data_IF_796922034285
#
_entry.id   IF_796922034285
#
_cell.length_a   1.000
_cell.length_b   1.000
_cell.length_c   1.000
_cell.angle_alpha   90.00
_cell.angle_beta   90.00
_cell.angle_gamma   90.00
#
_symmetry.space_group_name_H-M   'P 1'
#
loop_
_entity.id
_entity.type
_entity.pdbx_description
1 polymer ?
#
# COMPACT_ATOMS: atom_id res chain seq x y z
N UNK A 1 -20.09 -1.36 -4.92
CA UNK A 1 -18.97 -1.88 -5.08
C UNK A 1 -18.67 -3.24 -5.32
N UNK A 2 -17.04 -3.57 -5.71
CA UNK A 2 -16.94 -4.51 -6.46
C UNK A 2 -15.51 -5.45 -5.63
N UNK A 3 -15.32 -6.33 -5.03
CA UNK A 3 -14.22 -6.94 -4.67
C UNK A 3 -13.70 -7.94 -5.62
N UNK A 4 -12.33 -7.81 -5.11
CA UNK A 4 -11.16 -8.80 -6.74
C UNK A 4 -10.30 -8.88 -5.46
N UNK A 5 -9.53 -9.63 -6.09
CA UNK A 5 -8.07 -10.06 -5.62
C UNK A 5 -7.32 -8.68 -5.55
N UNK A 6 -6.34 -8.68 -4.64
CA UNK A 6 -5.46 -7.84 -3.85
C UNK A 6 -4.55 -7.39 -4.74
N UNK A 7 -4.17 -8.12 -5.72
CA UNK A 7 -3.70 -7.91 -6.77
C UNK A 7 -3.91 -6.88 -8.40
N UNK A 8 -4.99 -7.34 -8.43
CA UNK A 8 -6.16 -6.48 -9.49
C UNK A 8 -6.10 -5.17 -8.59
N UNK A 9 -6.21 -4.78 -7.77
CA UNK A 9 -6.43 -3.79 -7.24
C UNK A 9 -4.85 -2.55 -6.83
N UNK A 10 -3.79 -3.51 -6.93
CA UNK A 10 -2.74 -3.03 -7.01
C UNK A 10 -2.39 -2.52 -7.89
N UNK A 11 -2.59 -3.68 -9.34
CA UNK A 11 -2.68 -2.84 -10.82
C UNK A 11 -3.31 -1.80 -10.58
N UNK A 12 -4.70 -2.01 -10.53
CA UNK A 12 -5.03 -0.53 -10.70
C UNK A 12 -4.25 0.92 -10.16
N UNK A 13 -3.45 0.83 -9.02
CA UNK A 13 -3.11 1.93 -8.80
C UNK A 13 -1.68 1.90 -9.42
N UNK A 14 -1.12 0.83 -10.13
CA UNK A 14 -0.14 0.89 -10.90
C UNK A 14 -0.51 1.63 -12.30
N UNK A 15 -1.53 1.40 -12.73
CA UNK A 15 -1.78 2.05 -14.03
C UNK A 15 -2.47 3.28 -14.27
N UNK A 16 -2.58 3.84 -13.63
CA UNK A 16 -3.52 5.01 -12.83
C UNK A 16 -2.62 6.27 -13.64
N UNK A 17 -1.42 6.60 -13.70
CA UNK A 17 -0.82 7.42 -14.89
C UNK A 17 -1.28 8.78 -14.14
N UNK A 18 -0.73 8.75 -12.15
CA UNK A 18 -0.64 10.06 -12.04
C UNK A 18 0.62 10.23 -11.03
N UNK A 19 0.76 11.04 -10.23
CA UNK A 19 2.00 12.34 -10.01
C UNK A 19 2.22 10.37 -8.81
N UNK A 20 3.74 9.86 -9.04
CA UNK A 20 3.75 8.94 -8.03
C UNK A 20 4.11 9.16 -6.48
N UNK A 21 4.20 10.05 -6.29
CA UNK A 21 4.56 10.49 -5.04
C UNK A 21 3.34 11.11 -4.19
N UNK A 22 2.27 11.49 -5.17
CA UNK A 22 0.85 11.86 -4.58
C UNK A 22 0.22 10.96 -3.73
N UNK A 23 0.86 9.57 -3.41
CA UNK A 23 0.06 8.84 -2.86
C UNK A 23 -0.09 8.63 -0.88
N UNK A 24 -0.66 8.37 -0.40
CA UNK A 24 -0.98 8.10 0.90
C UNK A 24 -1.75 6.80 1.50
N UNK A 25 -1.08 6.57 2.65
CA UNK A 25 -1.55 5.17 3.09
C UNK A 25 -1.66 4.92 4.47
N UNK A 26 -2.90 4.28 4.93
CA UNK A 26 -2.94 3.92 6.42
C UNK A 26 -3.01 2.48 6.34
N UNK A 27 -2.49 1.71 7.47
CA UNK A 27 -2.44 0.55 7.80
C UNK A 27 -1.95 0.03 9.08
N UNK A 28 -2.86 -1.27 8.88
CA UNK A 28 -2.61 -2.35 10.65
C UNK A 28 -3.23 -2.78 10.68
N UNK A 29 -2.81 -3.44 11.70
CA UNK A 29 -3.83 -4.90 12.28
C UNK A 29 -5.08 -4.78 11.77
N UNK A 30 -5.89 -5.85 11.25
CA UNK A 30 -6.74 -6.02 11.08
C UNK A 30 -7.98 -5.84 12.54
N UNK A 31 -9.11 -5.36 12.67
CA UNK A 31 -9.90 -5.83 13.62
C UNK A 31 -10.55 -6.95 13.85
N UNK A 32 -10.17 -7.98 13.57
CA UNK A 32 -10.58 -9.37 13.63
C UNK A 32 -9.66 -10.44 12.84
N UNK A 33 -9.65 -11.00 13.49
CA UNK A 33 -8.48 -12.49 13.08
C UNK A 33 -7.19 -12.01 12.28
N UNK A 34 -6.75 -12.80 11.15
CA UNK A 34 -5.28 -12.56 10.92
C UNK A 34 -4.88 -12.19 9.71
N UNK A 35 -4.07 -10.81 9.80
CA UNK A 35 -3.55 -10.40 8.82
C UNK A 35 -3.92 -8.74 9.00
N UNK A 36 -4.06 -7.96 7.87
CA UNK A 36 -3.38 -6.30 7.75
C UNK A 36 -4.64 -5.86 6.86
N UNK A 37 -5.19 -4.88 7.07
CA UNK A 37 -5.68 -3.77 6.70
C UNK A 37 -5.41 -2.79 6.11
N UNK A 38 -5.66 -2.46 5.04
CA UNK A 38 -4.48 -1.28 4.75
C UNK A 38 -5.58 -0.49 3.56
N UNK A 39 -5.78 1.00 4.02
CA UNK A 39 -6.10 1.95 2.69
C UNK A 39 -4.86 2.87 2.35
N UNK A 40 -4.88 3.00 1.12
CA UNK A 40 -4.01 3.47 0.13
C UNK A 40 -4.86 4.64 -0.61
N UNK A 41 -4.55 5.77 -1.03
CA UNK A 41 -5.51 7.20 -1.84
C UNK A 41 -4.82 8.13 -2.42
N UNK A 42 -5.10 8.09 -2.97
CA UNK A 42 -4.48 9.23 -3.89
C UNK A 42 -5.68 10.36 -4.56
N UNK A 43 -5.37 11.62 -4.24
CA UNK A 43 -6.25 12.87 -4.75
C UNK A 43 -7.22 12.49 -5.62
N UNK A 44 -6.44 12.60 -7.05
CA UNK A 44 -6.97 12.30 -8.35
C UNK A 44 -7.39 10.99 -8.58
N UNK A 45 -7.18 9.90 -7.93
CA UNK A 45 -7.57 8.11 -8.13
C UNK A 45 -8.80 7.78 -7.51
N UNK A 46 -8.70 8.19 -6.30
CA UNK A 46 -9.59 7.87 -5.17
C UNK A 46 -8.96 6.88 -4.26
N UNK A 47 -9.85 6.11 -3.31
CA UNK A 47 -9.21 5.33 -2.00
C UNK A 47 -9.41 3.82 -2.43
N UNK A 48 -8.48 2.95 -2.35
CA UNK A 48 -8.55 1.73 -2.30
C UNK A 48 -8.81 0.85 -0.74
N UNK A 49 -9.35 -0.08 -0.70
CA UNK A 49 -9.24 -1.05 0.62
C UNK A 49 -8.14 -2.23 0.68
N UNK A 50 -7.11 -3.00 0.54
CA UNK A 50 -6.94 -3.85 1.07
C UNK A 50 -6.82 -4.68 2.27
N UNK A 51 -7.62 -6.08 2.27
CA UNK A 51 -7.10 -7.01 3.40
C UNK A 51 -6.17 -8.10 2.99
N UNK A 52 -5.31 -8.01 3.53
CA UNK A 52 -3.90 -9.02 3.38
C UNK A 52 -3.52 -10.02 4.07
N UNK A 53 -3.07 -11.05 4.11
CA UNK A 53 -2.56 -12.03 4.85
C UNK A 53 -1.33 -12.58 4.09
N UNK A 54 -0.36 -12.56 4.68
CA UNK A 54 0.80 -13.36 4.24
C UNK A 54 1.11 -14.58 5.42
N UNK A 55 0.73 -15.64 4.55
CA UNK A 55 0.62 -17.25 4.69
C UNK A 55 2.52 -17.48 5.07
N UNK A 56 3.02 -16.82 3.96
CA UNK A 56 4.35 -17.19 4.48
C UNK A 56 5.05 -15.89 3.67
N UNK A 57 6.97 -15.61 3.77
CA UNK A 57 7.38 -14.70 3.50
C UNK A 57 7.59 -14.66 1.77
N UNK A 58 6.57 -15.60 1.21
CA UNK A 58 7.04 -15.06 0.05
C UNK A 58 5.16 -15.55 -0.73
N UNK A 59 4.48 -15.55 -0.09
CA UNK A 59 2.86 -15.75 -0.56
C UNK A 59 2.16 -14.69 0.16
N UNK A 60 2.19 -13.92 -0.20
CA UNK A 60 0.10 -12.86 1.02
C UNK A 60 -0.38 -13.63 -0.51
N UNK A 61 -1.63 -13.37 0.15
CA UNK A 61 -3.38 -13.56 -0.01
C UNK A 61 -4.09 -12.37 -0.06
N UNK A 62 -4.89 -12.26 -0.59
CA UNK A 62 -6.27 -10.95 0.33
C UNK A 62 -6.68 -10.57 -0.86
N UNK A 63 -7.83 -9.65 -0.49
CA UNK A 63 -8.82 -8.88 -1.37
C UNK A 63 -8.79 -7.72 -1.33
N UNK A 64 -9.35 -7.06 -2.39
CA UNK A 64 -9.66 -5.42 -1.83
C UNK A 64 -10.54 -4.76 -2.96
N UNK A 65 -11.06 -3.79 -2.63
CA UNK A 65 -11.79 -2.79 -3.23
C UNK A 65 -11.40 -1.55 -3.37
N UNK A 66 -11.92 -0.83 -4.56
CA UNK A 66 -12.10 1.06 -4.50
C UNK A 66 -12.98 1.65 -4.14
N UNK A 67 -12.92 1.72 -2.61
CA UNK A 67 -14.26 2.44 -1.76
C UNK A 67 -14.49 3.47 -1.91
N UNK A 68 -13.98 4.71 -2.36
CA UNK A 68 -13.88 5.81 -3.00
C UNK A 68 -13.52 6.81 -4.19
N UNK A 69 -13.94 7.62 -5.39
CA UNK A 69 -13.21 7.59 -6.94
C UNK A 69 -12.76 8.75 -6.46
N UNK A 70 -12.77 9.57 -5.38
CA UNK A 70 -11.88 10.67 -5.08
C UNK A 70 -11.80 10.87 -3.60
N UNK A 71 -10.57 11.82 -3.59
CA UNK A 71 -10.43 12.29 -2.48
C UNK A 71 -11.19 13.65 -2.26
N UNK A 72 -12.09 13.63 -1.37
CA UNK A 72 -12.50 15.10 -0.76
C UNK A 72 -11.84 16.09 0.47
N UNK A 73 -12.19 17.28 1.03
CA UNK A 73 -11.62 17.68 2.24
C UNK A 73 -11.94 16.68 3.37
N UNK A 74 -12.82 15.75 3.27
CA UNK A 74 -13.08 14.97 4.55
C UNK A 74 -12.04 13.78 4.50
N UNK A 75 -12.29 13.28 3.67
CA UNK A 75 -11.30 11.84 3.52
C UNK A 75 -9.71 12.44 2.98
N UNK A 76 -9.50 13.49 3.16
CA UNK A 76 -8.20 14.18 2.69
C UNK A 76 -7.61 14.07 4.19
N UNK A 77 -8.03 14.50 5.50
CA UNK A 77 -8.23 14.58 6.34
C UNK A 77 -7.51 13.00 7.50
N UNK A 78 -8.04 12.07 6.71
CA UNK A 78 -7.83 10.85 7.10
C UNK A 78 -6.98 9.98 6.73
N UNK A 79 -5.86 11.18 5.82
CA UNK A 79 -4.74 10.29 4.92
C UNK A 79 -3.76 11.29 5.52
N UNK A 80 -2.43 10.29 5.90
CA UNK A 80 -1.10 11.40 6.34
C UNK A 80 -0.50 12.21 5.08
N UNK A 81 -0.26 13.61 5.61
CA UNK A 81 0.83 14.43 5.48
C UNK A 81 1.92 14.17 5.86
N UNK A 82 2.12 13.59 6.40
CA UNK A 82 3.58 12.72 7.14
C UNK A 82 3.39 12.05 7.72
N UNK A 83 3.84 10.76 7.73
CA UNK A 83 3.69 9.09 8.49
C UNK A 83 4.48 9.11 9.01
N UNK A 84 4.56 7.81 10.07
CA UNK A 84 5.58 7.19 10.90
C UNK A 84 6.47 6.59 9.91
N UNK A 85 6.00 6.12 8.65
CA UNK A 85 6.96 5.88 7.65
C UNK A 85 6.49 6.12 6.66
N UNK A 86 6.85 5.46 5.29
CA UNK A 86 6.61 5.48 3.77
C UNK A 86 6.29 4.43 3.01
N UNK A 87 5.47 4.49 1.99
CA UNK A 87 5.55 2.87 1.12
C UNK A 87 5.59 2.99 -0.24
N UNK A 88 5.63 2.22 -0.43
CA UNK A 88 6.15 1.92 -2.40
C UNK A 88 5.66 0.62 -2.99
N UNK A 89 5.09 1.04 -3.86
CA UNK A 89 4.66 0.12 -4.87
C UNK A 89 5.80 -0.39 -5.62
N UNK A 90 6.10 -1.88 -6.12
CA UNK A 90 7.14 -1.64 -6.95
C UNK A 90 7.03 -2.88 -8.14
N UNK A 91 7.38 -2.63 -9.11
CA UNK A 91 7.27 -3.29 -10.55
C UNK A 91 7.72 -4.57 -10.64
N UNK A 92 8.09 -5.51 -11.11
CA UNK A 92 8.98 -6.32 -11.55
C UNK A 92 10.04 -5.76 -12.23
N UNK A 93 11.55 -5.82 -12.74
CA UNK A 93 11.93 -5.10 -13.85
C UNK A 93 11.76 -6.01 -14.96
N UNK A 94 12.01 -5.82 -16.35
CA UNK A 94 11.43 -6.60 -17.58
C UNK A 94 12.69 -7.30 -17.82
N UNK A 95 14.45 -6.83 -17.88
CA UNK A 95 15.28 -7.51 -18.27
C UNK A 95 16.29 -6.67 -17.68
N UNK A 96 17.37 -7.81 -17.96
CA UNK A 96 19.06 -7.41 -17.30
C UNK A 96 19.41 -6.00 -17.37
N UNK A 97 19.02 -5.35 -18.58
CA UNK A 97 19.55 -4.63 -18.85
C UNK A 97 18.97 -3.25 -18.08
N UNK A 98 17.91 -2.87 -18.12
CA UNK A 98 16.98 -2.27 -17.04
C UNK A 98 17.33 -2.37 -15.51
N UNK A 99 17.42 -3.63 -15.31
CA UNK A 99 17.62 -3.78 -13.54
C UNK A 99 19.22 -3.26 -13.53
N UNK A 100 20.03 -3.13 -14.73
CA UNK A 100 21.65 -2.70 -14.55
C UNK A 100 21.23 -0.88 -14.59
N UNK A 101 20.38 -0.36 -15.11
CA UNK A 101 20.28 0.87 -15.35
C UNK A 101 19.78 1.33 -13.89
N UNK A 102 18.61 0.82 -13.35
CA UNK A 102 17.67 0.89 -11.85
C UNK A 102 18.39 1.12 -10.98
N UNK A 103 19.33 -0.05 -11.04
CA UNK A 103 20.93 -0.32 -10.35
C UNK A 103 21.86 0.77 -9.64
N UNK A 104 22.29 1.31 -11.27
CA UNK A 104 23.16 2.18 -11.38
C UNK A 104 22.84 3.78 -10.91
N UNK A 105 21.21 3.89 -11.12
CA UNK A 105 20.53 5.10 -10.40
C UNK A 105 20.17 5.17 -9.37
N UNK A 106 19.88 3.94 -8.85
CA UNK A 106 19.85 3.74 -7.08
C UNK A 106 21.10 3.95 -6.40
N UNK A 107 22.35 3.34 -7.03
CA UNK A 107 23.72 3.79 -6.54
C UNK A 107 23.97 5.23 -6.49
N UNK A 108 23.95 5.81 -7.84
CA UNK A 108 24.27 7.54 -7.68
C UNK A 108 23.68 8.20 -6.87
N UNK A 109 22.28 7.75 -6.44
CA UNK A 109 21.23 8.65 -5.57
C UNK A 109 21.89 8.37 -4.21
N UNK A 110 22.08 6.97 -3.91
CA UNK A 110 22.65 7.19 -2.56
C UNK A 110 24.10 7.63 -1.77
N UNK A 111 25.21 7.63 -3.32
CA UNK A 111 26.05 8.40 -3.22
C UNK A 111 25.94 9.80 -3.07
N UNK A 112 25.14 10.49 -3.89
CA UNK A 112 24.99 11.93 -3.70
C UNK A 112 24.14 12.23 -2.07
N UNK A 113 23.47 11.33 -1.58
CA UNK A 113 22.87 11.51 0.14
C UNK A 113 23.88 11.49 0.26
N UNK A 114 25.13 10.46 0.83
CA UNK A 114 25.68 10.35 1.29
C UNK A 114 26.87 11.67 1.49
N UNK A 115 27.18 12.11 0.52
CA UNK A 115 28.13 13.24 0.50
C UNK A 115 27.48 14.30 0.72
N UNK A 116 26.09 14.71 0.69
CA UNK A 116 25.47 16.34 1.54
C UNK A 116 24.26 15.92 2.32
N UNK A 117 24.41 16.99 3.34
CA UNK A 117 23.47 17.21 4.29
C UNK A 117 21.63 16.70 3.54
N UNK A 118 21.22 15.75 4.02
CA UNK A 118 19.57 15.56 3.76
C UNK A 118 18.58 15.02 4.30
N UNK A 119 17.71 14.61 4.41
CA UNK A 119 16.59 14.10 5.09
C UNK A 119 16.09 12.54 5.09
N UNK A 120 15.94 12.21 6.04
CA UNK A 120 14.59 10.61 5.17
C UNK A 120 13.72 10.90 4.43
N UNK A 121 12.88 11.66 4.20
CA UNK A 121 12.20 11.80 3.85
C UNK A 121 12.97 12.15 2.39
N UNK A 122 13.45 13.14 1.47
CA UNK A 122 14.22 13.51 0.29
C UNK A 122 14.35 12.20 0.49
N UNK A 123 15.24 11.61 1.06
CA UNK A 123 16.41 9.96 0.50
C UNK A 123 15.07 9.50 0.12
N UNK A 124 13.84 9.54 0.82
CA UNK A 124 13.06 8.20 0.38
C UNK A 124 12.45 7.93 -0.95
N UNK A 125 11.83 9.57 -1.25
CA UNK A 125 11.21 10.13 -2.60
C UNK A 125 12.58 9.82 -3.83
N UNK A 126 13.71 10.19 -3.83
CA UNK A 126 14.84 10.14 -4.12
C UNK A 126 14.58 8.69 -5.26
N UNK A 127 15.00 7.45 -4.24
CA UNK A 127 15.00 6.23 -4.01
C UNK A 127 13.61 5.63 -5.06
N UNK A 128 12.62 6.08 -4.65
CA UNK A 128 11.30 5.35 -4.59
C UNK A 128 11.21 6.03 -6.69
N UNK A 129 11.69 7.55 -6.97
CA UNK A 129 12.44 7.59 -8.09
C UNK A 129 12.77 7.01 -9.07
N UNK A 130 13.83 6.14 -8.37
CA UNK A 130 14.93 5.49 -8.87
C UNK A 130 14.69 4.12 -9.31
N UNK A 131 14.21 3.79 -8.57
CA UNK A 131 13.36 2.69 -8.81
C UNK A 131 12.17 2.04 -9.29
N UNK A 132 11.82 3.78 -10.09
CA UNK A 132 10.56 3.89 -11.11
C UNK A 132 9.54 3.26 -10.28
N UNK A 133 9.03 3.45 -8.98
CA UNK A 133 7.93 3.34 -8.05
C UNK A 133 6.98 4.08 -9.06
N UNK A 134 5.63 3.35 -9.20
CA UNK A 134 4.38 3.78 -9.65
C UNK A 134 3.64 4.92 -9.06
N UNK A 135 3.85 4.09 -7.21
CA UNK A 135 3.26 4.98 -6.38
C UNK A 135 3.49 4.86 -5.14
N UNK A 136 4.12 6.13 -4.59
CA UNK A 136 5.00 5.74 -2.85
C UNK A 136 4.30 7.42 -2.58
N UNK A 137 4.81 7.24 -1.04
CA UNK A 137 4.29 8.56 -0.40
C UNK A 137 4.43 7.72 1.33
N UNK A 138 4.02 8.64 2.31
CA UNK A 138 3.81 8.62 3.26
C UNK A 138 3.23 7.82 3.89
N UNK A 139 3.04 6.83 4.76
CA UNK A 139 2.12 6.02 5.66
C UNK A 139 2.31 6.16 6.82
N UNK A 140 1.08 6.01 7.44
CA UNK A 140 1.06 5.30 8.47
C UNK A 140 0.73 4.24 8.91
N UNK A 141 1.56 3.48 9.94
CA UNK A 141 1.57 1.88 9.60
C UNK A 141 1.77 1.93 11.39
N UNK A 142 0.76 0.58 12.15
CA UNK A 142 1.43 0.15 13.40
C UNK A 142 1.57 -1.90 12.79
N UNK A 143 2.95 -2.09 13.43
CA UNK A 143 2.81 -3.88 13.49
C UNK A 143 2.35 -4.82 13.85
N UNK A 144 1.96 -3.86 15.48
CA UNK A 144 1.15 -4.97 16.38
C UNK A 144 -0.22 -4.51 17.15
N UNK A 145 -0.63 -3.56 16.19
CA UNK A 145 -2.11 -2.69 16.88
C UNK A 145 -2.57 -2.01 15.56
N UNK A 146 -3.71 -1.86 15.80
CA UNK A 146 -4.49 -0.44 14.66
C UNK A 146 -4.32 0.99 14.94
N UNK A 147 -3.89 1.94 14.25
CA UNK A 147 -3.89 3.32 14.54
C UNK A 147 -4.92 4.07 14.46
N UNK A 148 -5.11 4.72 15.10
CA UNK A 148 -6.60 5.24 14.99
C UNK A 148 -7.03 6.42 14.06
N UNK A 149 -6.18 6.60 12.83
CA UNK A 149 -6.82 7.10 11.46
C UNK A 149 -7.52 5.53 10.98
N UNK A 150 -7.15 4.44 11.03
CA UNK A 150 -7.03 3.25 10.23
C UNK A 150 -8.75 2.98 11.13
N UNK A 151 -9.19 3.43 12.39
CA UNK A 151 -10.03 3.00 12.41
C UNK A 151 -11.41 3.96 12.09
N UNK A 152 -10.51 5.33 11.73
CA UNK A 152 -11.91 6.04 11.60
C UNK A 152 -11.93 5.89 9.63
N UNK A 153 -10.84 5.51 9.16
CA UNK A 153 -11.03 4.96 7.71
C UNK A 153 -12.19 4.04 7.97
N UNK A 154 -12.06 2.87 9.02
CA UNK A 154 -12.86 1.93 8.77
C UNK A 154 -14.61 2.38 9.20
N UNK A 155 -14.82 3.61 10.02
CA UNK A 155 -15.99 4.02 10.53
C UNK A 155 -16.95 4.28 9.47
N UNK A 156 -15.80 5.23 8.29
CA UNK A 156 -16.34 5.90 6.96
C UNK A 156 -16.59 5.15 6.16
N UNK A 157 -16.14 3.88 5.76
CA UNK A 157 -16.83 2.66 4.98
C UNK A 157 -17.25 1.44 5.14
N UNK A 158 -17.82 1.35 6.62
CA UNK A 158 -18.44 0.32 6.80
C UNK A 158 -18.60 -0.81 6.45
N UNK A 159 -19.85 -0.08 5.45
CA UNK A 159 -20.34 -1.45 4.23
C UNK A 159 -19.78 -1.71 3.56
N UNK A 160 -18.24 -0.99 3.24
CA UNK A 160 -17.24 -2.08 2.33
C UNK A 160 -16.14 -2.82 3.44
N UNK A 161 -15.82 -2.14 4.46
CA UNK A 161 -15.63 -2.91 5.36
C UNK A 161 -15.95 -3.98 5.70
N UNK A 162 -17.59 -4.28 6.04
CA UNK A 162 -18.07 -5.63 6.39
C UNK A 162 -18.19 -6.81 4.93
N UNK A 163 -18.18 -6.23 3.85
CA UNK A 163 -18.05 -6.71 2.48
C UNK A 163 -16.62 -7.72 2.76
N UNK A 164 -15.72 -6.89 2.79
CA UNK A 164 -14.32 -7.33 2.43
C UNK A 164 -13.96 -8.04 3.58
N UNK A 165 -14.27 -7.98 4.74
CA UNK A 165 -14.29 -9.18 5.82
C UNK A 165 -14.73 -10.40 5.88
N UNK A 166 -16.16 -10.45 5.16
CA UNK A 166 -16.88 -11.74 4.88
C UNK A 166 -15.60 -12.35 3.98
N UNK A 167 -15.74 -11.70 2.91
CA UNK A 167 -14.57 -12.33 1.59
C UNK A 167 -13.51 -12.51 1.60
N UNK A 168 -12.67 -12.03 2.76
CA UNK A 168 -11.40 -12.26 3.29
C UNK A 168 -11.24 -13.46 4.39
N UNK A 169 -12.18 -13.66 5.27
CA UNK A 169 -12.49 -14.78 5.96
C UNK A 169 -12.40 -16.18 5.05
N UNK A 170 -13.30 -15.51 3.79
CA UNK A 170 -13.30 -17.28 2.86
C UNK A 170 -12.00 -17.43 2.12
N UNK A 171 -11.38 -16.52 2.17
CA UNK A 171 -9.79 -16.96 1.81
C UNK A 171 -8.62 -17.20 2.73
N UNK A 172 -8.97 -16.79 4.08
CA UNK A 172 -8.02 -17.46 5.42
C UNK A 172 -8.88 -18.92 5.42
N UNK A 173 -9.87 -19.23 5.26
CA UNK A 173 -10.13 -20.13 6.05
C UNK A 173 -9.64 -21.33 4.72
N UNK A 174 -10.01 -21.17 3.36
CA UNK A 174 -9.34 -21.88 2.62
C UNK A 174 -7.91 -21.96 2.44
N UNK A 175 -7.11 -21.27 2.41
CA UNK A 175 -5.40 -21.26 3.28
C UNK A 175 -5.09 -22.30 4.18
N UNK A 176 -6.46 -21.83 5.49
CA UNK A 176 -5.98 -22.70 6.45
C UNK A 176 -6.33 -24.15 6.72
N UNK A 177 -7.34 -24.45 5.89
CA UNK A 177 -7.89 -25.54 6.33
C UNK A 177 -7.21 -26.24 5.09
N UNK A 178 -5.58 -26.33 4.60
CA UNK A 178 -4.63 -26.73 3.32
C UNK A 178 -3.49 -27.41 4.04
N UNK A 179 -3.61 -26.96 5.40
CA UNK A 179 -2.23 -26.80 6.23
C UNK A 179 -2.28 -28.14 7.27
N UNK A 180 -1.86 -28.97 6.47
CA UNK A 180 -1.52 -30.09 6.73
C UNK A 180 -2.85 -31.31 7.59
N UNK A 181 -3.00 -32.06 6.37
CA UNK A 181 -3.25 -33.23 7.56
C UNK A 181 -2.01 -34.35 7.66
#
# INVERSE_FOLDING_TARGET
MRVREWEDILEDVVESSVDPGGWRAVGGDRASGIGEDIYIGHPGVGVFQLKTYAKNPYEVQGVGSRVARRIDDELDALFPKEGSGGFGVRQPVDDEDEAETVAKTLETVLETHADAPTTPKALFEDVMDAVDSPAYGPMEFDHYDRPDRLGELTDTFEEAEDVLETEFEDVIDEAVDRGVH
#
